data_IF_293318386665
#
_entry.id   IF_293318386665
#
_cell.length_a   1.000
_cell.length_b   1.000
_cell.length_c   1.000
_cell.angle_alpha   90.00
_cell.angle_beta   90.00
_cell.angle_gamma   90.00
#
_symmetry.space_group_name_H-M   'P 1'
#
loop_
_entity.id
_entity.type
_entity.pdbx_description
1 polymer ?
#
# COMPACT_ATOMS: atom_id res chain seq x y z
N UNK A 1 11.99 -25.66 -6.38
CA UNK A 1 11.54 -24.40 -5.44
C UNK A 1 10.36 -24.31 -5.48
N UNK A 2 9.57 -25.04 -5.03
CA UNK A 2 8.49 -24.79 -4.27
C UNK A 2 7.82 -24.03 -3.47
N UNK A 3 6.66 -23.54 -4.16
CA UNK A 3 6.00 -22.06 -3.75
C UNK A 3 4.52 -22.62 -3.24
N UNK A 4 4.47 -22.50 -1.88
CA UNK A 4 3.20 -22.38 -1.58
C UNK A 4 2.36 -21.15 -1.13
N UNK A 5 1.22 -20.97 -1.72
CA UNK A 5 0.16 -19.39 -1.24
C UNK A 5 -0.42 -19.99 0.04
N UNK A 6 -0.66 -19.42 1.01
CA UNK A 6 -1.41 -19.73 2.21
C UNK A 6 -2.28 -18.13 2.15
N UNK A 7 -3.79 -18.03 1.80
CA UNK A 7 -4.53 -16.85 2.16
C UNK A 7 -5.31 -17.46 3.72
N UNK A 8 -4.90 -16.11 4.31
CA UNK A 8 -5.35 -16.23 5.73
C UNK A 8 -6.05 -15.24 5.78
N UNK A 9 -7.72 -15.48 6.04
CA UNK A 9 -8.76 -14.25 6.27
C UNK A 9 -8.84 -14.00 7.99
N UNK A 10 -8.34 -14.93 9.10
CA UNK A 10 -8.31 -14.47 10.65
C UNK A 10 -7.13 -14.10 10.73
N UNK A 11 -6.83 -12.57 10.93
CA UNK A 11 -5.69 -11.71 11.46
C UNK A 11 -4.99 -12.28 12.13
N UNK A 12 -5.65 -13.18 13.28
CA UNK A 12 -5.17 -13.46 15.08
C UNK A 12 -4.42 -14.35 14.58
N UNK A 13 -4.42 -15.78 13.64
CA UNK A 13 -3.61 -16.56 13.12
C UNK A 13 -2.49 -16.15 12.63
N UNK A 14 -2.26 -15.24 12.33
CA UNK A 14 -1.20 -15.00 11.58
C UNK A 14 0.32 -14.86 11.85
N UNK A 15 -0.16 -14.16 13.47
CA UNK A 15 1.38 -14.34 14.13
C UNK A 15 1.47 -16.15 14.45
N UNK A 16 0.74 -16.76 14.76
CA UNK A 16 1.13 -18.34 15.04
C UNK A 16 1.60 -18.66 13.78
N UNK A 17 1.05 -18.93 12.51
CA UNK A 17 1.00 -19.18 11.41
C UNK A 17 2.73 -18.91 10.85
N UNK A 18 3.28 -17.26 11.09
CA UNK A 18 4.57 -16.94 10.83
C UNK A 18 5.37 -18.17 11.92
N UNK A 19 5.28 -18.20 13.15
CA UNK A 19 6.26 -18.94 14.32
C UNK A 19 6.29 -20.36 13.87
N UNK A 20 5.23 -20.53 13.32
CA UNK A 20 5.29 -22.19 12.60
C UNK A 20 6.09 -22.75 11.51
N UNK A 21 6.09 -21.38 10.64
CA UNK A 21 6.58 -21.60 9.74
C UNK A 21 8.24 -20.60 9.34
N UNK A 22 8.32 -20.35 10.49
CA UNK A 22 9.84 -20.45 10.91
C UNK A 22 10.87 -21.25 11.26
N UNK A 23 9.59 -22.27 12.22
CA UNK A 23 10.58 -23.24 13.16
C UNK A 23 10.99 -24.47 12.20
N UNK A 24 10.14 -24.53 10.91
CA UNK A 24 10.42 -25.31 9.94
C UNK A 24 11.72 -25.10 9.25
N UNK A 25 12.48 -25.92 9.32
CA UNK A 25 14.38 -25.85 8.43
C UNK A 25 13.98 -25.81 6.76
N UNK A 26 14.30 -24.60 6.35
CA UNK A 26 14.00 -25.29 5.08
C UNK A 26 13.18 -24.66 4.10
N UNK A 27 11.99 -23.93 5.24
CA UNK A 27 10.79 -23.07 4.56
C UNK A 27 11.52 -21.48 4.61
N UNK A 28 11.41 -20.61 3.69
CA UNK A 28 11.48 -19.01 4.22
C UNK A 28 10.40 -18.90 3.41
N UNK A 29 9.95 -18.02 4.12
CA UNK A 29 8.50 -16.63 4.33
C UNK A 29 8.71 -15.75 3.59
N UNK A 30 8.62 -15.71 2.07
CA UNK A 30 8.76 -14.98 1.07
C UNK A 30 7.77 -13.70 1.58
N UNK A 31 8.32 -12.69 1.63
CA UNK A 31 7.29 -11.30 1.95
C UNK A 31 6.72 -11.09 0.72
N UNK A 32 5.22 -11.09 0.55
CA UNK A 32 4.61 -10.02 -0.54
C UNK A 32 5.48 -8.86 -0.35
N UNK A 33 5.85 -8.71 -1.47
CA UNK A 33 6.26 -6.93 -1.25
C UNK A 33 5.41 -6.43 -1.92
N UNK A 34 3.97 -5.83 -0.98
CA UNK A 34 3.36 -4.76 -1.47
C UNK A 34 3.72 -3.85 -2.59
N UNK A 35 2.69 -4.17 -3.57
CA UNK A 35 2.82 -3.70 -5.29
C UNK A 35 3.47 -1.68 -4.34
N UNK A 36 4.98 -1.35 -4.77
CA UNK A 36 5.17 0.11 -4.38
C UNK A 36 3.85 0.35 -5.65
N UNK A 37 2.81 1.32 -4.39
CA UNK A 37 1.71 2.02 -5.30
C UNK A 37 2.90 3.08 -6.60
N UNK A 38 2.51 2.66 -7.54
CA UNK A 38 2.83 3.68 -9.00
C UNK A 38 2.41 5.38 -8.86
N UNK A 39 2.92 5.84 -9.38
CA UNK A 39 2.47 7.36 -9.24
C UNK A 39 1.55 7.15 -9.74
N UNK A 40 0.91 6.73 -10.88
CA UNK A 40 -0.62 6.89 -10.84
C UNK A 40 -1.74 6.57 -9.31
N UNK A 41 -1.43 5.63 -9.07
CA UNK A 41 -2.12 4.95 -7.61
C UNK A 41 -1.67 5.90 -6.69
N UNK A 42 -0.93 7.00 -6.55
CA UNK A 42 -0.60 7.71 -5.38
C UNK A 42 -1.51 8.72 -6.08
N UNK A 43 -1.62 9.41 -7.29
CA UNK A 43 -2.06 10.69 -7.84
C UNK A 43 -3.98 10.19 -7.52
N UNK A 44 -3.94 9.16 -7.84
CA UNK A 44 -5.67 8.37 -7.82
C UNK A 44 -6.23 8.57 -5.81
N UNK A 45 -4.70 8.53 -5.24
CA UNK A 45 -5.31 8.32 -3.51
C UNK A 45 -5.23 10.21 -3.31
N UNK A 46 -4.17 10.72 -4.15
CA UNK A 46 -4.99 12.32 -3.92
C UNK A 46 -5.93 12.73 -4.23
N UNK A 47 -6.29 12.33 -5.32
CA UNK A 47 -7.80 13.04 -5.76
C UNK A 47 -8.72 12.14 -4.77
N UNK A 48 -9.01 10.83 -4.41
CA UNK A 48 -9.78 10.01 -3.70
C UNK A 48 -9.58 11.01 -2.25
N UNK A 49 -8.88 11.38 -1.34
CA UNK A 49 -8.10 11.89 -0.31
C UNK A 49 -8.83 13.66 -0.37
N UNK A 50 -9.22 13.91 -1.43
CA UNK A 50 -9.31 15.82 -1.93
C UNK A 50 -7.95 16.03 -1.36
N UNK A 51 -6.94 16.06 -1.57
CA UNK A 51 -5.30 16.99 -1.27
C UNK A 51 -5.23 17.06 -2.96
N UNK A 52 -5.76 17.09 -3.78
CA UNK A 52 -5.59 17.46 -5.42
C UNK A 52 -6.84 19.11 -5.24
N UNK A 53 -5.59 20.41 -5.49
CA UNK A 53 -6.53 21.69 -5.24
C UNK A 53 -6.56 22.20 -7.03
N UNK A 54 -7.57 22.15 -7.93
CA UNK A 54 -7.61 22.28 -9.22
C UNK A 54 -7.84 24.11 -8.55
N UNK A 55 -6.81 24.87 -9.52
CA UNK A 55 -6.72 26.30 -10.05
C UNK A 55 -7.64 26.33 -11.36
N UNK A 56 -8.40 26.82 -12.27
CA UNK A 56 -9.03 27.62 -12.83
C UNK A 56 -8.19 28.53 -13.95
N UNK A 57 -7.06 29.36 -13.31
CA UNK A 57 -6.49 30.26 -14.04
C UNK A 57 -4.92 30.57 -13.20
N UNK A 58 -4.30 31.14 -13.60
CA UNK A 58 -3.11 31.57 -12.51
C UNK A 58 -3.42 32.84 -11.37
N UNK A 59 -4.43 33.45 -11.65
CA UNK A 59 -5.45 34.52 -10.67
C UNK A 59 -5.88 33.39 -9.65
N UNK A 60 -6.60 32.83 -10.08
CA UNK A 60 -7.41 31.51 -9.12
C UNK A 60 -6.48 31.22 -7.90
N UNK A 61 -5.33 30.89 -8.49
CA UNK A 61 -4.26 30.24 -7.66
C UNK A 61 -3.68 31.47 -7.12
N UNK A 62 -3.35 32.20 -7.41
CA UNK A 62 -2.92 33.62 -6.37
C UNK A 62 -3.54 33.94 -5.65
N UNK A 63 -5.14 33.79 -5.63
CA UNK A 63 -6.01 33.97 -4.62
C UNK A 63 -6.52 33.39 -3.70
N UNK A 64 -6.54 32.04 -4.26
CA UNK A 64 -6.64 30.87 -2.86
C UNK A 64 -5.45 31.05 -1.84
N UNK A 65 -4.19 30.92 -2.76
CA UNK A 65 -2.97 30.95 -1.75
C UNK A 65 -3.02 32.23 -1.16
N UNK A 66 -3.87 33.62 -0.94
CA UNK A 66 -3.40 34.41 -0.83
C UNK A 66 -2.23 35.76 -0.73
N UNK A 67 -2.34 35.21 -2.09
CA UNK A 67 -0.19 35.95 -2.59
C UNK A 67 -0.41 36.77 -3.58
#
# INVERSE_FOLDING_TARGET
MNTLTIQVEDRSVMNGLKRVLKSMNGVVIVPTKKKKKTGIEEAMDDIRHGRVTEYKSAEDMFEKLGI
#
